data_IF_421071888498
#
_entry.id   IF_421071888498
#
_cell.length_a   1.000
_cell.length_b   1.000
_cell.length_c   1.000
_cell.angle_alpha   90.00
_cell.angle_beta   90.00
_cell.angle_gamma   90.00
#
_symmetry.space_group_name_H-M   'P 1'
#
loop_
_entity.id
_entity.type
_entity.pdbx_description
1 polymer ?
#
# COMPACT_ATOMS: atom_id res chain seq x y z
N UNK A 1 -45.00 13.40 12.34
CA UNK A 1 -43.30 14.55 13.29
C UNK A 1 -42.72 14.13 14.01
N UNK A 2 -43.39 13.41 15.17
CA UNK A 2 -42.51 12.76 16.27
C UNK A 2 -42.09 11.59 16.12
N UNK A 3 -42.41 10.86 15.02
CA UNK A 3 -41.92 9.55 15.11
C UNK A 3 -40.08 9.16 14.39
N UNK A 4 -40.28 10.16 13.37
CA UNK A 4 -39.32 10.95 12.35
C UNK A 4 -37.98 11.07 13.24
N UNK A 5 -38.37 12.09 14.47
CA UNK A 5 -37.51 12.23 15.33
C UNK A 5 -37.13 11.19 16.14
N UNK A 6 -37.95 10.68 16.42
CA UNK A 6 -37.15 9.28 17.26
C UNK A 6 -36.33 8.40 16.06
N UNK A 7 -36.53 8.46 15.11
CA UNK A 7 -36.10 7.59 14.27
C UNK A 7 -34.84 8.13 13.80
N UNK A 8 -34.45 9.23 13.72
CA UNK A 8 -33.34 10.47 13.75
C UNK A 8 -32.30 10.42 14.86
N UNK A 9 -32.89 10.21 15.93
CA UNK A 9 -32.12 10.13 17.26
C UNK A 9 -31.44 8.57 17.42
N UNK A 10 -32.56 7.76 17.08
CA UNK A 10 -32.24 6.39 16.88
C UNK A 10 -31.00 5.62 16.30
N UNK A 11 -31.02 6.55 14.77
CA UNK A 11 -30.06 6.78 13.67
C UNK A 11 -28.81 7.25 13.70
N UNK A 12 -28.39 8.09 14.81
CA UNK A 12 -27.57 9.29 15.42
C UNK A 12 -26.96 8.49 16.18
N UNK A 13 -27.86 7.55 17.48
CA UNK A 13 -27.00 6.63 18.23
C UNK A 13 -26.44 5.43 17.78
N UNK A 14 -26.39 5.13 17.25
CA UNK A 14 -26.11 3.59 16.33
C UNK A 14 -25.01 4.32 15.23
N UNK A 15 -24.80 5.11 14.70
CA UNK A 15 -23.50 6.14 14.32
C UNK A 15 -22.33 6.64 15.36
N UNK A 16 -22.49 5.87 16.71
CA UNK A 16 -21.39 6.32 17.41
C UNK A 16 -20.31 5.21 17.47
N UNK A 17 -21.12 3.94 17.15
CA UNK A 17 -20.44 2.58 17.08
C UNK A 17 -19.52 2.71 15.32
N UNK A 18 -18.61 2.80 15.69
CA UNK A 18 -17.92 2.16 14.39
C UNK A 18 -17.42 0.96 14.60
N UNK A 19 -17.43 0.30 13.43
CA UNK A 19 -17.27 -1.45 13.19
C UNK A 19 -15.85 -1.50 11.88
N UNK A 20 -14.82 -2.49 12.35
CA UNK A 20 -14.15 -2.36 11.20
C UNK A 20 -14.40 -3.10 10.39
N UNK A 21 -14.55 -2.24 8.63
CA UNK A 21 -15.03 -2.78 7.23
C UNK A 21 -14.74 -4.14 7.07
N UNK A 22 -13.35 -5.05 7.61
CA UNK A 22 -13.07 -6.08 7.23
C UNK A 22 -11.92 -6.89 7.84
N UNK A 23 -11.59 -7.92 8.12
CA UNK A 23 -10.52 -8.28 9.03
C UNK A 23 -9.34 -7.62 8.39
N UNK A 24 -8.79 -7.33 9.55
CA UNK A 24 -7.43 -6.17 9.13
C UNK A 24 -6.70 -6.44 10.68
N UNK A 25 -5.47 -6.24 11.11
CA UNK A 25 -4.37 -5.61 11.91
C UNK A 25 -4.46 -4.99 12.50
N UNK A 26 -4.96 -4.00 13.78
CA UNK A 26 -4.53 -2.61 14.02
C UNK A 26 -3.09 -2.59 14.23
N UNK A 27 -2.32 -1.16 13.30
CA UNK A 27 -0.85 -1.13 12.91
C UNK A 27 -0.54 -0.14 13.71
N UNK A 28 -1.90 0.70 14.26
CA UNK A 28 -1.57 1.99 15.13
C UNK A 28 -3.16 2.56 15.73
N UNK A 29 -3.22 2.92 16.91
CA UNK A 29 -4.08 3.69 17.55
C UNK A 29 -3.77 5.10 18.33
N UNK A 30 -4.33 6.04 17.40
CA UNK A 30 -3.95 7.67 17.20
C UNK A 30 -5.29 8.25 18.33
N UNK A 31 -6.38 7.70 18.86
CA UNK A 31 -7.14 7.84 20.31
C UNK A 31 -7.05 6.71 21.27
N UNK A 32 -7.14 7.13 22.41
CA UNK A 32 -7.20 6.56 23.54
C UNK A 32 -8.56 6.56 24.57
N UNK A 33 -8.94 5.58 25.34
CA UNK A 33 -10.28 5.98 26.00
C UNK A 33 -10.14 7.19 27.15
N UNK A 34 -11.07 7.89 27.11
CA UNK A 34 -10.85 9.10 27.63
C UNK A 34 -10.16 10.79 26.68
N UNK A 35 -9.85 10.17 25.84
CA UNK A 35 -9.73 11.29 24.76
C UNK A 35 -10.86 11.85 23.93
N UNK A 36 -10.74 12.86 23.54
CA UNK A 36 -12.26 13.55 22.65
C UNK A 36 -11.55 13.35 21.08
N UNK A 37 -12.52 12.75 20.57
CA UNK A 37 -12.09 13.40 19.02
C UNK A 37 -13.15 13.81 18.32
N UNK A 38 -11.85 14.55 17.50
CA UNK A 38 -13.07 15.71 16.27
C UNK A 38 -13.81 14.20 15.68
N UNK A 39 -15.03 15.45 14.46
CA UNK A 39 -15.69 14.46 13.67
C UNK A 39 -15.25 13.58 12.44
N UNK A 40 -13.70 14.10 12.22
CA UNK A 40 -12.56 13.10 11.06
C UNK A 40 -11.12 13.15 11.93
N UNK A 41 -11.48 12.86 13.45
CA UNK A 41 -10.15 12.02 13.72
C UNK A 41 -9.97 11.11 13.47
N UNK A 42 -8.84 10.46 13.19
CA UNK A 42 -8.68 8.80 12.95
C UNK A 42 -8.70 8.36 14.38
N UNK A 43 -8.96 6.91 14.76
CA UNK A 43 -9.08 6.41 16.13
C UNK A 43 -7.97 5.60 16.09
N UNK A 44 -8.10 4.64 14.88
CA UNK A 44 -6.90 3.71 14.78
C UNK A 44 -6.77 3.44 12.84
N UNK A 45 -5.50 2.52 12.70
CA UNK A 45 -5.15 2.58 11.97
C UNK A 45 -5.16 1.24 11.32
N UNK A 46 -5.67 0.39 10.16
CA UNK A 46 -6.24 -1.22 10.16
C UNK A 46 -5.64 -1.49 8.33
N UNK A 47 -4.20 -2.37 8.84
CA UNK A 47 -3.67 -3.04 7.90
C UNK A 47 -4.53 -4.60 7.28
N UNK A 48 -5.29 -4.42 6.41
CA UNK A 48 -5.70 -6.00 5.81
C UNK A 48 -4.72 -6.75 5.49
N UNK A 49 -5.55 -8.33 6.12
CA UNK A 49 -4.31 -9.22 5.99
C UNK A 49 -3.48 -9.92 4.62
N UNK A 50 -4.71 -9.28 3.09
CA UNK A 50 -3.94 -9.51 1.87
C UNK A 50 -3.55 -8.28 1.19
N UNK A 51 -3.45 -7.09 1.87
CA UNK A 51 -3.21 -5.67 1.45
C UNK A 51 -1.74 -5.45 1.07
N UNK A 52 -0.72 -6.63 1.32
CA UNK A 52 0.79 -5.48 1.02
C UNK A 52 0.86 -5.48 -0.56
N UNK A 53 1.63 -4.56 -0.72
CA UNK A 53 1.88 -4.34 -1.96
C UNK A 53 3.51 -3.92 -1.95
N UNK A 54 4.02 -4.47 -3.26
CA UNK A 54 5.82 -3.81 -3.08
C UNK A 54 5.46 -2.89 -4.07
N UNK A 55 5.86 -1.96 -3.80
CA UNK A 55 6.08 -0.40 -4.75
C UNK A 55 7.63 -0.87 -5.29
N UNK A 56 7.77 -0.59 -6.55
CA UNK A 56 9.35 -0.11 -6.95
C UNK A 56 9.47 0.82 -8.37
N UNK A 57 10.74 1.43 -8.61
CA UNK A 57 10.96 2.19 -9.75
C UNK A 57 11.46 1.22 -11.05
N UNK A 58 10.45 1.57 -12.05
CA UNK A 58 11.32 1.21 -13.83
C UNK A 58 11.83 1.71 -14.37
N UNK A 59 13.30 1.88 -14.87
CA UNK A 59 13.53 2.81 -16.09
C UNK A 59 12.87 3.12 -17.18
N UNK A 60 12.40 3.50 -17.85
CA UNK A 60 11.88 3.85 -19.20
C UNK A 60 11.88 3.19 -20.14
N UNK A 61 13.72 2.33 -19.80
CA UNK A 61 14.45 1.60 -21.56
C UNK A 61 13.54 0.55 -20.96
N UNK A 62 13.53 -0.04 -19.75
CA UNK A 62 12.80 -1.11 -19.68
C UNK A 62 10.81 -1.45 -19.38
N UNK A 63 10.20 -0.27 -19.44
CA UNK A 63 8.94 0.14 -19.45
C UNK A 63 8.01 -0.96 -20.32
N UNK A 64 8.55 -0.65 -21.37
CA UNK A 64 7.74 -1.29 -22.47
C UNK A 64 7.81 -2.75 -22.65
N UNK A 65 8.11 -3.71 -21.77
CA UNK A 65 8.32 -4.97 -21.64
C UNK A 65 7.50 -5.34 -20.50
N UNK A 66 7.15 -4.28 -19.70
CA UNK A 66 6.62 -4.86 -18.73
C UNK A 66 5.06 -4.79 -18.96
N UNK A 67 4.27 -5.89 -18.36
CA UNK A 67 3.00 -6.81 -18.73
C UNK A 67 2.37 -6.59 -16.85
N UNK A 68 0.98 -6.24 -16.91
CA UNK A 68 0.61 -6.50 -15.70
C UNK A 68 -0.08 -7.64 -15.72
N UNK A 69 0.16 -8.69 -14.72
CA UNK A 69 0.05 -10.54 -14.61
C UNK A 69 1.37 -10.87 -14.35
N UNK A 70 2.63 -10.25 -15.10
CA UNK A 70 3.66 -10.67 -15.07
C UNK A 70 4.34 -11.25 -13.53
N UNK A 71 4.77 -12.45 -13.20
CA UNK A 71 5.23 -13.00 -12.07
C UNK A 71 6.36 -12.83 -11.47
N UNK A 72 7.15 -12.76 -10.96
CA UNK A 72 8.55 -12.33 -10.88
C UNK A 72 8.93 -12.64 -9.34
N UNK A 73 10.06 -13.14 -8.67
CA UNK A 73 10.70 -13.36 -7.57
C UNK A 73 11.29 -12.26 -7.39
N UNK A 74 10.58 -11.70 -6.27
CA UNK A 74 11.71 -10.78 -5.06
C UNK A 74 12.21 -10.96 -3.94
N UNK A 75 13.26 -10.51 -3.90
CA UNK A 75 14.02 -10.53 -2.16
C UNK A 75 13.97 -9.64 -1.05
N UNK A 76 13.23 -9.70 -0.03
CA UNK A 76 13.33 -9.10 0.57
C UNK A 76 14.66 -9.27 1.40
N UNK A 77 14.76 -8.05 1.99
CA UNK A 77 15.92 -7.68 2.85
C UNK A 77 16.31 -8.14 4.40
N UNK A 78 17.10 -9.54 4.39
CA UNK A 78 16.84 -10.18 5.57
C UNK A 78 16.10 -11.45 5.40
N UNK A 79 15.59 -11.53 3.89
CA UNK A 79 14.84 -13.02 3.80
C UNK A 79 15.66 -14.14 3.42
N UNK A 80 15.68 -15.05 4.03
CA UNK A 80 16.06 -16.42 3.06
C UNK A 80 15.16 -17.00 1.99
N UNK A 81 14.32 -16.96 2.05
CA UNK A 81 13.36 -16.98 0.75
C UNK A 81 12.80 -16.38 -0.35
N UNK A 82 13.37 -16.24 -1.73
CA UNK A 82 12.63 -15.64 -2.71
C UNK A 82 11.07 -15.72 -2.38
N UNK A 83 9.99 -14.48 -2.71
CA UNK A 83 9.14 -13.98 -2.48
C UNK A 83 8.09 -14.25 -3.69
N UNK A 84 7.48 -14.97 -4.33
CA UNK A 84 6.76 -15.01 -5.53
C UNK A 84 5.62 -13.70 -5.48
N UNK A 85 5.48 -13.12 -6.37
CA UNK A 85 5.09 -11.75 -6.83
C UNK A 85 4.20 -11.65 -8.28
N UNK A 86 3.14 -11.26 -8.28
CA UNK A 86 2.97 -10.52 -9.47
C UNK A 86 2.52 -9.40 -9.74
N UNK A 87 2.87 -8.64 -10.80
CA UNK A 87 2.24 -7.36 -10.98
C UNK A 87 1.22 -7.32 -11.55
N UNK A 88 0.39 -6.15 -10.70
CA UNK A 88 -1.13 -5.78 -10.68
C UNK A 88 -1.45 -4.48 -11.34
N UNK A 89 -0.54 -3.27 -11.30
CA UNK A 89 -0.17 -2.24 -11.71
C UNK A 89 0.44 -1.18 -12.23
N UNK A 90 0.61 -1.11 -13.04
CA UNK A 90 1.97 -0.28 -13.85
C UNK A 90 1.33 1.39 -14.03
N UNK A 91 2.26 2.49 -13.46
CA UNK A 91 1.64 3.46 -13.60
C UNK A 91 1.61 4.09 -15.33
N UNK A 92 0.92 4.98 -15.48
CA UNK A 92 0.23 5.36 -17.19
C UNK A 92 1.43 6.48 -17.20
N UNK A 93 2.05 7.20 -16.26
CA UNK A 93 2.50 8.81 -16.25
C UNK A 93 4.13 8.30 -15.71
N UNK A 94 4.97 8.82 -16.16
CA UNK A 94 6.70 8.51 -15.42
C UNK A 94 6.26 9.71 -14.01
N UNK A 95 7.06 9.10 -13.06
CA UNK A 95 7.11 10.26 -11.53
C UNK A 95 8.92 10.72 -11.78
N UNK A 96 8.91 11.19 -11.55
CA UNK A 96 10.22 12.37 -11.68
C UNK A 96 10.56 11.86 -10.01
N UNK A 97 11.80 11.33 -9.78
CA UNK A 97 13.02 11.11 -8.42
C UNK A 97 14.05 12.62 -8.62
N UNK A 98 13.37 13.30 -7.71
CA UNK A 98 14.20 14.51 -7.70
C UNK A 98 15.83 13.84 -6.97
N UNK A 99 16.82 14.34 -7.99
CA UNK A 99 17.93 13.77 -7.25
C UNK A 99 18.32 14.12 -5.92
N UNK A 100 18.95 13.84 -4.87
CA UNK A 100 19.51 14.71 -4.13
C UNK A 100 21.39 14.48 -4.24
N UNK A 101 21.82 15.59 -5.08
CA UNK A 101 22.32 16.13 -5.61
C UNK A 101 24.23 15.47 -5.02
N UNK A 102 25.14 14.88 -5.79
CA UNK A 102 26.33 14.98 -5.78
C UNK A 102 26.77 14.72 -6.70
N UNK A 103 26.41 15.08 -8.35
CA UNK A 103 27.89 14.87 -9.66
C UNK A 103 27.02 15.34 -10.60
N UNK A 104 27.38 15.86 -11.84
CA UNK A 104 27.37 16.59 -13.07
C UNK A 104 26.67 15.39 -13.99
N UNK A 105 26.67 13.80 -13.73
CA UNK A 105 26.00 13.29 -14.19
C UNK A 105 24.72 12.60 -14.21
N UNK A 106 24.10 13.30 -13.22
CA UNK A 106 22.44 12.65 -12.51
C UNK A 106 21.70 13.09 -12.96
N UNK A 107 21.34 12.71 -14.59
CA UNK A 107 20.35 12.86 -15.37
C UNK A 107 19.21 12.52 -14.54
N UNK A 108 17.80 13.47 -14.62
CA UNK A 108 16.49 12.85 -14.73
C UNK A 108 16.29 11.74 -15.35
N UNK A 109 16.16 10.77 -14.55
CA UNK A 109 15.82 9.79 -15.22
C UNK A 109 13.94 9.62 -14.57
N UNK A 110 13.35 9.44 -16.07
CA UNK A 110 11.63 8.83 -16.29
C UNK A 110 12.04 8.01 -15.58
N UNK A 111 11.72 7.49 -14.49
CA UNK A 111 11.18 5.99 -13.66
C UNK A 111 9.38 5.88 -14.05
N UNK A 112 8.77 4.53 -13.74
CA UNK A 112 7.54 4.29 -13.58
C UNK A 112 7.19 4.04 -12.62
N UNK A 113 6.63 3.92 -11.86
CA UNK A 113 5.88 3.09 -10.41
C UNK A 113 5.51 2.04 -11.03
N UNK A 114 5.67 0.98 -10.53
CA UNK A 114 5.16 -0.23 -10.87
C UNK A 114 4.65 -0.94 -9.27
N UNK A 115 3.65 -1.25 -8.98
CA UNK A 115 2.71 -2.36 -7.88
C UNK A 115 2.64 -4.00 -8.27
N UNK A 116 3.11 -4.73 -7.54
CA UNK A 116 3.33 -6.03 -7.61
C UNK A 116 2.37 -6.34 -6.35
N UNK A 117 1.75 -7.48 -6.25
CA UNK A 117 1.19 -8.51 -4.99
C UNK A 117 1.79 -9.47 -4.20
N UNK A 118 1.91 -10.32 -3.59
CA UNK A 118 2.37 -11.76 -2.92
C UNK A 118 1.26 -12.57 -3.96
N UNK A 119 1.67 -14.00 -4.44
CA UNK A 119 1.38 -14.74 -4.90
C UNK A 119 0.25 -15.06 -4.03
N UNK A 120 1.04 -15.53 -2.57
CA UNK A 120 0.64 -16.30 -1.58
C UNK A 120 -0.25 -15.54 -0.53
N UNK A 121 -1.81 -16.14 -0.28
CA UNK A 121 -2.68 -14.86 1.01
C UNK A 121 -1.81 -14.69 2.00
N UNK A 122 -0.93 -15.55 2.87
CA UNK A 122 -0.05 -15.24 4.15
C UNK A 122 0.98 -15.38 3.60
N UNK A 123 1.20 -14.48 3.24
CA UNK A 123 2.67 -13.54 2.64
C UNK A 123 3.37 -13.17 4.37
N UNK A 124 4.55 -13.62 4.95
CA UNK A 124 4.99 -13.51 6.37
C UNK A 124 5.75 -11.78 6.43
N UNK A 125 5.25 -11.28 4.94
CA UNK A 125 5.89 -9.70 4.85
C UNK A 125 5.34 -8.64 5.70
N UNK A 126 6.16 -7.93 5.89
CA UNK A 126 5.56 -6.54 6.98
C UNK A 126 5.87 -5.53 5.95
N UNK A 127 4.89 -4.41 6.19
CA UNK A 127 5.22 -2.86 5.32
C UNK A 127 6.65 -2.50 5.94
N UNK A 128 6.99 -1.53 4.85
CA UNK A 128 8.33 -1.05 5.21
C UNK A 128 9.50 -2.01 4.81
N UNK A 129 9.27 -3.11 4.38
CA UNK A 129 10.55 -3.73 4.53
C UNK A 129 11.23 -3.49 2.83
N UNK A 130 12.69 -3.63 2.96
CA UNK A 130 13.23 -3.05 1.80
C UNK A 130 13.55 -4.80 0.90
N UNK A 131 13.51 -4.24 -0.48
CA UNK A 131 13.04 -5.57 -1.94
C UNK A 131 14.41 -4.95 -2.47
N UNK A 132 14.85 -5.95 -3.40
CA UNK A 132 15.85 -5.86 -4.58
C UNK A 132 14.83 -6.70 -5.21
N UNK A 133 14.51 -6.23 -6.07
CA UNK A 133 13.97 -6.97 -7.86
C UNK A 133 14.49 -6.97 -8.87
N UNK A 134 14.72 -8.05 -9.35
CA UNK A 134 15.73 -8.20 -10.25
C UNK A 134 14.92 -8.17 -11.54
N UNK A 135 15.05 -6.78 -12.34
CA UNK A 135 14.33 -6.41 -13.97
C UNK A 135 14.62 -6.67 -14.56
N UNK A 136 15.49 -8.05 -15.02
CA UNK A 136 15.65 -8.84 -15.90
C UNK A 136 14.78 -10.07 -15.83
N UNK A 137 14.81 -9.93 -14.72
CA UNK A 137 13.46 -11.10 -14.33
C UNK A 137 12.22 -11.15 -14.70
N UNK A 138 11.61 -9.78 -15.29
CA UNK A 138 10.94 -9.19 -15.65
C UNK A 138 9.77 -9.27 -16.80
N UNK A 139 10.64 -9.81 -17.61
CA UNK A 139 10.41 -10.18 -18.94
C UNK A 139 9.80 -11.41 -19.31
#
# INVERSE_FOLDING_TARGET
>A
MARAKVDLAEWLLEKRKIYAPEDAKVTDVFLHSGEMAGPTAPVASLLPLNSIKLHFFVPEEQYGQLEVGTKFNARCSGCTTLQALQITHIAEGPEFTPPVIYSLETREKLVYEVQAKPITKHSPLRPGQIFDVDLDSLQ
#
